data_IF_696751528304
#
_entry.id   IF_696751528304
#
_cell.length_a   1.000
_cell.length_b   1.000
_cell.length_c   1.000
_cell.angle_alpha   90.00
_cell.angle_beta   90.00
_cell.angle_gamma   90.00
#
_symmetry.space_group_name_H-M   'P 1'
#
loop_
_entity.id
_entity.type
_entity.pdbx_description
1 polymer ?
#
# COMPACT_ATOMS: atom_id res chain seq x y z
N UNK A 1 12.80 15.51 -24.58
CA UNK A 1 12.52 14.40 -23.41
C UNK A 1 13.38 13.66 -23.51
N UNK A 2 14.26 13.23 -24.00
CA UNK A 2 15.35 12.42 -23.65
C UNK A 2 16.81 13.17 -22.74
N UNK A 3 16.60 14.73 -22.91
CA UNK A 3 17.66 15.35 -21.55
C UNK A 3 16.83 14.86 -20.14
N UNK A 4 15.71 15.26 -20.53
CA UNK A 4 15.02 15.16 -19.23
C UNK A 4 14.60 13.59 -18.31
N UNK A 5 15.39 12.80 -19.47
CA UNK A 5 15.00 10.80 -18.74
C UNK A 5 16.53 11.06 -17.91
N UNK A 6 17.53 11.86 -18.83
CA UNK A 6 18.99 11.81 -18.22
C UNK A 6 19.15 12.11 -16.95
N UNK A 7 18.53 13.46 -16.94
CA UNK A 7 18.93 14.60 -15.69
C UNK A 7 17.97 13.59 -14.41
N UNK A 8 16.57 12.99 -14.78
CA UNK A 8 15.57 12.34 -13.83
C UNK A 8 17.00 11.14 -13.31
N UNK A 9 17.23 10.43 -14.27
CA UNK A 9 18.10 9.25 -14.02
C UNK A 9 19.41 9.53 -12.75
N UNK A 10 20.30 10.28 -13.22
CA UNK A 10 21.00 11.35 -12.78
C UNK A 10 20.79 11.65 -11.24
N UNK A 11 19.64 12.07 -10.87
CA UNK A 11 18.96 12.50 -9.26
C UNK A 11 18.93 11.44 -8.75
N UNK A 12 20.09 10.66 -7.57
CA UNK A 12 19.75 9.54 -7.19
C UNK A 12 18.19 9.69 -5.99
N UNK A 13 17.64 10.85 -5.40
CA UNK A 13 16.43 10.89 -5.16
C UNK A 13 15.30 10.95 -5.47
N UNK A 14 15.57 11.06 -7.17
CA UNK A 14 13.88 10.84 -7.73
C UNK A 14 14.38 9.30 -8.22
N UNK A 15 15.18 8.67 -7.84
CA UNK A 15 15.10 7.49 -8.69
C UNK A 15 14.71 6.30 -7.94
N UNK A 16 14.94 6.90 -6.25
CA UNK A 16 14.48 5.87 -5.22
C UNK A 16 13.19 6.40 -4.85
N UNK A 17 12.24 7.49 -5.05
CA UNK A 17 11.15 7.73 -4.90
C UNK A 17 10.63 6.78 -6.44
N UNK A 18 10.59 6.93 -7.18
CA UNK A 18 10.70 6.00 -8.42
C UNK A 18 10.10 4.25 -8.33
N UNK A 19 11.47 3.82 -7.70
CA UNK A 19 11.89 2.75 -7.24
C UNK A 19 10.96 2.40 -6.51
N UNK A 20 10.60 2.84 -5.43
CA UNK A 20 9.40 3.03 -4.24
C UNK A 20 8.11 2.79 -5.08
N UNK A 21 7.81 3.33 -5.88
CA UNK A 21 6.32 3.52 -7.15
C UNK A 21 5.99 2.20 -7.40
N UNK A 22 7.56 2.11 -8.13
CA UNK A 22 7.26 0.77 -9.08
C UNK A 22 7.21 -0.50 -7.92
N UNK A 23 7.79 -0.58 -6.86
CA UNK A 23 7.67 -1.74 -5.47
C UNK A 23 6.03 -1.63 -5.29
N UNK A 24 5.38 -0.68 -5.26
CA UNK A 24 4.09 -0.60 -4.76
C UNK A 24 3.49 -1.00 -5.74
N UNK A 25 3.58 -0.22 -6.85
CA UNK A 25 2.72 -1.09 -8.33
C UNK A 25 3.17 -2.87 -8.69
N UNK A 26 4.04 -2.81 -8.53
CA UNK A 26 4.30 -4.66 -8.53
C UNK A 26 3.35 -5.44 -7.12
N UNK A 27 3.57 -5.16 -5.88
CA UNK A 27 3.25 -6.00 -5.16
C UNK A 27 1.13 -5.41 -4.87
N UNK A 28 1.12 -4.22 -5.16
CA UNK A 28 -0.28 -4.14 -5.43
C UNK A 28 -1.39 -5.00 -6.22
N UNK A 29 -0.16 -4.80 -7.34
CA UNK A 29 -1.25 -5.62 -8.70
C UNK A 29 -0.78 -6.87 -8.46
N UNK A 30 0.39 -7.65 -8.15
CA UNK A 30 0.35 -9.02 -7.41
C UNK A 30 -0.49 -9.63 -6.53
N UNK A 31 -1.37 -9.10 -5.45
CA UNK A 31 -2.11 -9.10 -4.38
C UNK A 31 -3.83 -9.02 -5.39
N UNK A 32 -3.71 -8.29 -6.29
CA UNK A 32 -5.26 -7.87 -7.19
C UNK A 32 -5.51 -9.04 -7.99
N UNK A 33 -4.60 -9.75 -8.49
CA UNK A 33 -4.68 -10.89 -9.29
C UNK A 33 -4.49 -11.82 -8.29
N UNK A 34 -4.95 -12.37 -7.04
CA UNK A 34 -5.03 -13.06 -6.13
C UNK A 34 -6.64 -12.76 -5.71
N UNK A 35 -6.76 -11.98 -5.75
CA UNK A 35 -8.26 -11.54 -5.23
C UNK A 35 -9.85 -12.38 -5.54
N UNK A 36 -9.83 -12.77 -7.05
CA UNK A 36 -10.58 -14.09 -6.91
C UNK A 36 -10.62 -15.56 -6.65
N UNK A 37 -9.25 -15.99 -6.26
CA UNK A 37 -8.94 -16.53 -5.50
C UNK A 37 -9.29 -16.74 -4.05
N UNK A 38 -9.09 -15.64 -3.51
CA UNK A 38 -9.36 -15.00 -2.33
C UNK A 38 -10.54 -15.20 -1.59
N UNK A 39 -11.43 -15.04 -2.88
CA UNK A 39 -13.10 -14.64 -2.68
C UNK A 39 -13.61 -16.30 -2.93
N UNK A 40 -13.00 -16.94 -3.31
CA UNK A 40 -13.11 -18.78 -3.96
C UNK A 40 -13.38 -19.33 -2.69
N UNK A 41 -11.80 -19.37 -2.27
CA UNK A 41 -11.48 -20.09 -0.73
C UNK A 41 -12.19 -19.43 0.29
N UNK A 42 -13.14 -18.19 0.42
CA UNK A 42 -13.72 -17.68 1.57
C UNK A 42 -14.99 -17.98 1.27
N UNK A 43 -15.52 -18.54 0.17
CA UNK A 43 -17.40 -18.44 -0.58
C UNK A 43 -17.78 -17.06 -0.24
N UNK A 44 -17.40 -15.76 -0.71
CA UNK A 44 -17.97 -14.68 -0.60
C UNK A 44 -18.71 -13.90 -1.73
N UNK A 45 -19.78 -13.91 -1.42
CA UNK A 45 -20.80 -12.55 -2.08
C UNK A 45 -19.76 -11.85 -2.80
N UNK A 46 -20.30 -11.40 -3.59
CA UNK A 46 -19.83 -10.18 -4.50
C UNK A 46 -19.78 -9.23 -3.68
N UNK A 47 -21.35 -8.64 -2.82
CA UNK A 47 -21.70 -7.70 -1.79
C UNK A 47 -20.64 -7.88 -0.72
N UNK A 48 -20.20 -8.96 -0.07
CA UNK A 48 -19.25 -8.89 0.99
C UNK A 48 -17.81 -8.76 0.46
N UNK A 49 -17.55 -9.23 -0.87
CA UNK A 49 -16.10 -8.32 -0.66
C UNK A 49 -15.83 -7.23 -1.16
N UNK A 50 -16.88 -6.84 -1.44
CA UNK A 50 -17.04 -5.22 -2.08
C UNK A 50 -16.97 -4.59 -0.56
N UNK A 51 -17.77 -4.96 0.08
CA UNK A 51 -17.83 -4.67 1.90
C UNK A 51 -16.66 -4.74 2.22
N UNK A 52 -15.50 -5.70 2.01
CA UNK A 52 -14.22 -6.12 2.92
C UNK A 52 -12.99 -5.38 1.91
N UNK A 53 -13.39 -4.94 0.46
CA UNK A 53 -12.44 -3.90 -0.24
C UNK A 53 -12.47 -2.61 0.12
N UNK A 54 -14.11 -2.29 1.15
CA UNK A 54 -14.13 -0.61 1.92
C UNK A 54 -13.01 -0.50 2.76
N UNK A 55 -11.81 -1.88 3.56
CA UNK A 55 -11.56 -1.59 4.65
C UNK A 55 -9.97 -0.51 3.74
N UNK A 56 -9.95 -1.03 2.33
CA UNK A 56 -8.62 -0.20 1.94
C UNK A 56 -8.78 1.23 2.06
N UNK A 57 -9.58 1.92 0.99
CA UNK A 57 -10.08 3.19 1.58
C UNK A 57 -10.65 3.83 2.60
N UNK A 58 -10.91 3.08 3.35
CA UNK A 58 -11.29 3.38 4.80
C UNK A 58 -9.75 3.15 5.82
N UNK A 59 -8.91 2.71 5.67
CA UNK A 59 -7.42 3.01 6.47
C UNK A 59 -6.63 3.89 5.73
N UNK A 60 -6.81 3.86 4.41
CA UNK A 60 -5.95 5.07 3.51
C UNK A 60 -6.42 6.42 4.29
N UNK A 61 -8.41 7.03 5.00
CA UNK A 61 -8.79 7.75 4.95
C UNK A 61 -8.49 8.27 6.40
N UNK A 62 -7.72 7.03 6.87
CA UNK A 62 -7.82 7.60 8.32
C UNK A 62 -6.20 7.59 8.82
N UNK A 63 -5.29 7.65 7.82
CA UNK A 63 -4.17 7.64 8.01
C UNK A 63 -3.74 8.96 7.47
N UNK A 64 -4.21 9.77 7.00
CA UNK A 64 -4.78 10.74 5.48
C UNK A 64 -4.02 11.65 6.65
N UNK A 65 -5.11 12.11 7.40
CA UNK A 65 -4.84 13.57 8.45
C UNK A 65 -3.90 13.39 9.44
N UNK A 66 -3.37 11.93 9.95
CA UNK A 66 -2.38 11.68 10.94
C UNK A 66 -1.03 11.90 10.29
N UNK A 67 -0.53 11.70 9.35
CA UNK A 67 0.44 11.70 8.57
C UNK A 67 1.68 13.21 8.64
N UNK A 68 0.77 13.79 8.12
CA UNK A 68 1.04 15.07 8.37
C UNK A 68 1.73 15.63 9.64
N UNK A 69 0.76 14.92 10.94
CA UNK A 69 1.78 15.14 12.08
C UNK A 69 2.73 14.15 12.28
N UNK A 70 2.86 12.51 11.46
CA UNK A 70 4.01 11.95 11.74
C UNK A 70 4.67 12.76 10.92
N UNK A 71 4.84 12.68 9.71
CA UNK A 71 6.09 13.37 9.27
C UNK A 71 7.14 14.74 9.70
N UNK A 72 6.25 15.29 10.34
CA UNK A 72 7.03 16.46 11.34
C UNK A 72 8.29 15.38 12.43
N UNK A 73 8.23 14.74 12.66
CA UNK A 73 8.71 13.74 13.96
C UNK A 73 10.05 12.90 13.06
N UNK A 74 9.52 12.45 11.85
CA UNK A 74 10.08 11.41 11.14
C UNK A 74 11.27 12.23 10.25
N UNK A 75 12.42 11.72 9.67
CA UNK A 75 13.24 12.21 8.67
C UNK A 75 12.93 11.69 7.38
N UNK A 76 12.60 12.08 6.42
CA UNK A 76 11.93 12.08 5.10
C UNK A 76 12.25 10.43 4.60
N UNK A 77 13.73 10.51 4.54
CA UNK A 77 14.27 9.02 4.07
C UNK A 77 14.48 8.45 4.71
N UNK A 78 14.30 8.46 6.17
CA UNK A 78 14.29 7.11 6.82
C UNK A 78 12.45 6.99 7.22
N UNK A 79 11.74 7.91 7.30
CA UNK A 79 10.26 7.25 6.58
C UNK A 79 9.80 6.77 5.42
N UNK A 80 10.61 6.92 3.89
CA UNK A 80 10.40 6.27 2.63
C UNK A 80 11.02 4.75 3.43
N UNK A 81 11.69 4.47 3.41
CA UNK A 81 12.18 2.90 3.66
C UNK A 81 11.64 2.45 4.46
N UNK A 82 10.97 2.60 5.69
CA UNK A 82 10.01 2.31 6.95
C UNK A 82 8.68 1.73 5.84
N UNK A 83 8.31 2.66 5.83
CA UNK A 83 6.88 2.58 4.99
C UNK A 83 6.78 1.45 4.21
N UNK A 84 8.14 1.28 2.96
CA UNK A 84 7.69 0.32 1.67
C UNK A 84 8.40 -1.00 2.90
N UNK A 85 8.84 -1.13 3.97
CA UNK A 85 9.24 -2.09 4.45
C UNK A 85 7.49 -2.84 5.09
N UNK A 86 7.18 -1.81 5.66
CA UNK A 86 5.61 -2.10 6.51
C UNK A 86 4.94 -2.22 5.75
N UNK A 87 4.51 -1.84 4.19
CA UNK A 87 3.86 -1.85 3.20
C UNK A 87 3.87 -3.40 2.78
N UNK A 88 5.57 -3.95 2.53
CA UNK A 88 5.86 -5.35 2.47
C UNK A 88 5.09 -6.35 3.48
N UNK A 89 5.79 -6.00 4.79
CA UNK A 89 4.68 -7.07 5.76
C UNK A 89 3.40 -6.99 5.99
N UNK A 90 2.57 -6.03 5.64
CA UNK A 90 1.23 -5.33 5.68
C UNK A 90 0.29 -6.67 4.52
N UNK A 91 1.26 -6.35 3.44
CA UNK A 91 0.71 -7.41 2.03
C UNK A 91 0.40 -8.64 1.90
N UNK A 92 0.92 -9.17 3.08
CA UNK A 92 0.24 -10.90 3.34
C UNK A 92 -0.56 -10.69 3.46
N UNK A 93 -1.08 -10.01 5.07
CA UNK A 93 -2.12 -10.13 6.07
C UNK A 93 -3.13 -10.64 5.21
N UNK A 94 -3.93 -10.13 4.13
CA UNK A 94 -4.94 -10.47 3.92
C UNK A 94 -5.04 -11.70 3.23
N UNK A 95 -4.16 -11.69 2.97
CA UNK A 95 -3.94 -13.77 2.08
C UNK A 95 -4.57 -14.42 3.00
N UNK A 96 -3.88 -14.62 4.35
CA UNK A 96 -4.50 -15.49 5.63
C UNK A 96 -5.43 -14.95 6.10
N UNK A 97 -6.31 -14.26 5.61
CA UNK A 97 -7.96 -13.96 6.32
C UNK A 97 -8.40 -15.22 6.08
N UNK A 98 -9.58 -15.66 7.23
CA UNK A 98 -10.15 -16.97 7.23
C UNK A 98 -11.58 -16.39 7.09
N UNK A 99 -11.87 -15.35 7.99
CA UNK A 99 -13.16 -14.33 6.91
C UNK A 99 -13.51 -13.08 7.04
N UNK A 100 -14.36 -12.80 6.54
CA UNK A 100 -14.61 -11.23 5.91
C UNK A 100 -14.09 -10.11 6.32
N UNK A 101 -14.50 -10.63 7.92
CA UNK A 101 -14.36 -9.33 8.72
C UNK A 101 -12.46 -9.07 8.61
N UNK A 102 -11.47 -10.71 8.90
CA UNK A 102 -10.31 -10.78 8.85
C UNK A 102 -9.87 -10.32 7.50
N UNK A 103 -10.68 -9.90 6.06
CA UNK A 103 -9.74 -9.61 5.60
C UNK A 103 -10.09 -7.97 5.07
N UNK A 104 -11.20 -7.68 5.60
CA UNK A 104 -11.89 -6.20 5.73
C UNK A 104 -10.51 -5.49 6.73
N UNK A 105 -10.15 -6.10 7.90
CA UNK A 105 -9.30 -5.89 8.52
C UNK A 105 -7.91 -5.50 8.38
N UNK A 106 -7.14 -6.70 7.43
CA UNK A 106 -5.82 -6.84 7.16
C UNK A 106 -5.90 -6.00 5.73
N UNK A 107 -7.09 -5.55 5.15
CA UNK A 107 -7.52 -4.55 3.89
C UNK A 107 -7.04 -3.16 4.47
N UNK A 108 -7.59 -3.06 5.46
CA UNK A 108 -7.66 -1.58 6.57
C UNK A 108 -6.42 -1.20 6.64
N UNK A 109 -5.61 -2.25 7.46
CA UNK A 109 -4.10 -2.36 7.50
C UNK A 109 -3.11 -2.06 6.33
N UNK A 110 -3.21 -2.61 5.07
CA UNK A 110 -2.87 -2.52 3.58
C UNK A 110 -3.18 -1.14 3.53
N UNK A 111 -4.65 -0.31 3.23
CA UNK A 111 -4.49 0.95 3.07
C UNK A 111 -3.88 1.83 4.12
N UNK A 112 -3.87 2.00 5.39
CA UNK A 112 -2.81 2.62 6.68
C UNK A 112 -1.48 2.43 6.05
N UNK A 113 -0.80 1.53 5.53
CA UNK A 113 0.74 1.19 5.01
C UNK A 113 0.95 2.10 3.56
N UNK A 114 -0.54 1.87 2.68
CA UNK A 114 -0.27 2.34 1.59
C UNK A 114 -0.50 4.14 1.54
N UNK A 115 -1.09 4.53 1.98
CA UNK A 115 -1.39 6.06 2.46
C UNK A 115 0.19 6.81 3.06
N UNK A 116 0.42 5.80 4.20
CA UNK A 116 1.91 6.13 5.03
C UNK A 116 2.79 6.19 4.09
N UNK A 117 3.23 4.99 2.69
CA UNK A 117 4.24 5.12 1.56
C UNK A 117 4.32 6.29 0.67
N UNK A 118 2.61 6.27 0.15
CA UNK A 118 2.51 7.77 -0.35
C UNK A 118 3.03 9.08 0.28
N UNK A 119 2.86 9.69 1.18
CA UNK A 119 2.99 10.39 2.13
C UNK A 119 4.67 10.47 2.34
N UNK A 120 5.05 9.26 1.74
CA UNK A 120 6.53 9.96 2.32
C UNK A 120 7.48 9.33 1.62
N UNK A 121 6.77 9.80 0.42
CA UNK A 121 7.30 9.74 -1.11
C UNK A 121 7.26 11.07 -1.64
#
# INVERSE_FOLDING_TARGET
>A
MIRTLKAFALHLPSLSVGLTFMTLSILFGSWLARLPEVQSALALSEGQLGLALLGLPLGALALTPFAGWLMKHIQTGRAMNLSTLLFCACLPIPAFAHSQWALMGGLFVVGLSNSFMNISM
#
